data_IF_664005042896
#
_entry.id   IF_664005042896
#
_cell.length_a   1.000
_cell.length_b   1.000
_cell.length_c   1.000
_cell.angle_alpha   90.00
_cell.angle_beta   90.00
_cell.angle_gamma   90.00
#
_symmetry.space_group_name_H-M   'P 1'
#
loop_
_entity.id
_entity.type
_entity.pdbx_description
1 polymer ?
#
# COMPACT_ATOMS: atom_id res chain seq x y z
N UNK A 1 5.32 16.73 4.52
CA UNK A 1 5.45 16.86 3.16
C UNK A 1 5.37 15.55 2.61
N UNK A 2 4.59 14.97 1.58
CA UNK A 2 4.58 13.81 0.86
C UNK A 2 5.85 13.76 0.28
N UNK A 3 5.87 12.35 0.39
CA UNK A 3 7.24 11.81 -0.27
C UNK A 3 8.01 12.10 -1.20
N UNK A 4 6.67 11.58 -2.14
CA UNK A 4 6.79 11.60 -3.30
C UNK A 4 5.90 12.92 -4.18
N UNK A 5 6.30 13.87 -3.39
CA UNK A 5 5.71 15.25 -3.60
C UNK A 5 6.47 16.18 -5.38
N UNK A 6 7.92 15.61 -5.57
CA UNK A 6 8.45 15.59 -6.81
C UNK A 6 8.39 15.45 -7.62
N UNK A 7 8.10 13.82 -7.89
CA UNK A 7 7.62 12.54 -8.63
C UNK A 7 7.06 12.73 -9.34
N UNK A 8 7.29 13.18 -11.00
CA UNK A 8 5.69 13.30 -12.09
C UNK A 8 6.24 12.26 -12.75
N UNK A 9 6.92 10.59 -12.44
CA UNK A 9 7.00 9.61 -13.59
C UNK A 9 5.36 9.00 -13.18
N UNK A 10 4.88 8.91 -14.41
CA UNK A 10 3.90 8.04 -14.90
C UNK A 10 3.70 6.72 -13.80
N UNK A 11 2.44 6.23 -13.33
CA UNK A 11 2.60 4.78 -12.91
C UNK A 11 2.74 4.07 -14.03
N UNK A 12 3.57 2.99 -13.37
CA UNK A 12 3.90 1.96 -14.45
C UNK A 12 2.96 1.43 -14.92
N UNK A 13 3.31 0.57 -16.29
CA UNK A 13 2.35 -0.29 -16.52
C UNK A 13 1.57 -1.63 -15.56
N UNK A 14 0.31 -2.13 -15.27
CA UNK A 14 -0.12 -3.18 -14.38
C UNK A 14 -0.13 -2.48 -12.88
N UNK A 15 0.70 -0.94 -12.93
CA UNK A 15 0.11 -0.43 -11.29
C UNK A 15 -1.46 0.00 -11.26
N UNK A 16 -1.87 -0.34 -10.42
CA UNK A 16 -3.30 -0.06 -10.15
C UNK A 16 -3.30 1.55 -8.90
N UNK A 17 -4.06 2.39 -9.59
CA UNK A 17 -3.86 3.66 -8.84
C UNK A 17 -4.75 3.98 -7.50
N UNK A 18 -3.84 3.69 -6.55
CA UNK A 18 -4.65 3.62 -4.88
C UNK A 18 -4.40 4.64 -4.33
N UNK A 19 -3.76 5.89 -5.31
CA UNK A 19 -3.16 7.22 -4.79
C UNK A 19 -4.36 7.85 -4.04
N UNK A 20 -4.18 8.52 -2.63
CA UNK A 20 -4.94 9.30 -1.37
C UNK A 20 -4.91 9.23 -0.34
N UNK A 21 -5.98 9.69 0.01
CA UNK A 21 -6.32 9.61 2.14
C UNK A 21 -7.18 8.80 2.35
N UNK A 22 -6.78 8.09 2.82
CA UNK A 22 -7.71 6.64 3.26
C UNK A 22 -8.13 6.80 4.51
N UNK A 23 -9.69 6.59 5.00
CA UNK A 23 -10.19 6.34 6.16
C UNK A 23 -10.73 5.46 6.40
N UNK A 24 -10.42 4.58 7.91
CA UNK A 24 -11.13 3.40 7.76
C UNK A 24 -12.31 3.38 8.77
N UNK A 25 -13.61 2.64 7.66
CA UNK A 25 -15.12 2.98 7.99
C UNK A 25 -15.66 1.26 8.76
N UNK A 26 -14.54 0.36 7.95
CA UNK A 26 -14.47 -0.74 8.86
C UNK A 26 -13.65 -1.79 9.51
N UNK A 27 -13.40 -2.71 10.24
CA UNK A 27 -12.86 -3.11 10.66
C UNK A 27 -11.86 -2.36 11.52
N UNK A 28 -10.84 -2.02 11.11
CA UNK A 28 -10.15 -0.54 12.24
C UNK A 28 -10.91 0.88 11.86
N UNK A 29 -12.20 0.83 12.59
CA UNK A 29 -12.60 1.88 12.51
C UNK A 29 -11.94 3.62 13.03
N UNK A 30 -11.42 4.59 12.37
CA UNK A 30 -10.50 5.43 12.53
C UNK A 30 -9.15 5.83 12.13
N UNK A 31 -9.03 4.26 11.55
CA UNK A 31 -7.63 4.26 10.51
C UNK A 31 -7.51 4.89 9.64
N UNK A 32 -6.25 5.55 9.22
CA UNK A 32 -6.31 6.68 8.55
C UNK A 32 -4.72 6.88 7.36
N UNK A 33 -4.87 6.43 6.37
CA UNK A 33 -3.50 6.23 5.50
C UNK A 33 -3.44 7.06 4.16
N UNK A 34 -1.97 7.53 3.87
CA UNK A 34 -1.59 8.32 2.71
C UNK A 34 -1.20 7.81 1.95
N UNK A 35 -1.77 7.04 0.49
CA UNK A 35 -0.77 5.93 -0.39
C UNK A 35 -0.20 6.75 -1.35
N UNK A 36 0.90 7.34 -1.72
CA UNK A 36 1.30 7.81 -3.08
C UNK A 36 1.86 6.85 -3.59
N UNK A 37 2.21 7.25 -5.07
CA UNK A 37 2.55 6.18 -6.20
C UNK A 37 3.13 7.41 -7.06
N UNK A 38 3.86 6.57 -7.60
CA UNK A 38 5.29 7.31 -8.50
C UNK A 38 5.71 6.19 -9.58
N UNK A 39 5.48 5.86 -10.79
CA UNK A 39 6.40 5.15 -11.29
C UNK A 39 5.82 3.53 -10.91
N UNK A 40 6.76 2.72 -10.74
CA UNK A 40 6.35 1.71 -9.63
C UNK A 40 6.63 1.59 -8.14
N UNK A 41 7.18 3.10 -7.62
CA UNK A 41 7.50 3.35 -6.55
C UNK A 41 5.99 3.44 -5.71
N UNK A 42 5.74 3.17 -4.89
CA UNK A 42 5.04 3.32 -3.95
C UNK A 42 5.03 3.62 -2.28
N UNK A 43 4.28 3.95 -1.57
CA UNK A 43 4.73 4.96 -0.32
C UNK A 43 3.73 4.88 0.97
N UNK A 44 3.06 4.52 1.32
CA UNK A 44 2.39 4.03 2.85
C UNK A 44 2.29 4.37 4.15
N UNK A 45 1.90 5.75 4.11
CA UNK A 45 2.31 6.19 5.48
C UNK A 45 0.69 5.87 6.59
N UNK A 46 1.23 5.41 7.90
CA UNK A 46 0.01 4.53 8.29
C UNK A 46 0.92 4.57 9.53
N UNK A 47 -0.12 4.62 10.74
CA UNK A 47 0.52 4.13 12.17
C UNK A 47 1.58 4.62 12.90
N UNK A 48 2.21 5.71 12.20
CA UNK A 48 3.80 5.70 12.93
C UNK A 48 4.92 5.10 12.19
N UNK A 49 4.10 4.44 11.28
CA UNK A 49 5.22 3.84 10.10
C UNK A 49 5.25 4.63 8.57
N UNK A 50 6.19 5.12 7.67
CA UNK A 50 6.60 4.92 6.71
C UNK A 50 6.85 3.25 6.04
N UNK A 51 6.11 2.62 4.78
CA UNK A 51 6.66 1.84 3.88
C UNK A 51 6.70 2.13 2.62
N UNK A 52 8.03 1.95 2.26
CA UNK A 52 8.41 2.64 0.95
C UNK A 52 9.02 1.02 0.16
N UNK A 53 8.33 1.44 -1.12
CA UNK A 53 8.64 -0.33 -1.86
C UNK A 53 8.47 0.12 -3.06
N UNK A 54 8.74 -1.02 -4.14
CA UNK A 54 8.64 -0.58 -5.37
C UNK A 54 7.56 -1.95 -5.24
N UNK A 55 6.99 -2.11 -6.45
CA UNK A 55 5.67 -2.84 -6.53
C UNK A 55 6.19 -4.15 -7.63
N UNK A 56 7.45 -4.47 -7.82
CA UNK A 56 8.39 -5.52 -8.71
C UNK A 56 8.23 -6.89 -8.26
N UNK A 57 7.69 -7.33 -7.03
CA UNK A 57 8.07 -8.42 -6.63
C UNK A 57 9.22 -8.87 -6.07
N UNK A 58 9.65 -7.90 -5.79
CA UNK A 58 11.89 -8.31 -5.10
C UNK A 58 11.42 -8.00 -3.88
N UNK A 59 12.80 -8.42 -3.21
CA UNK A 59 12.77 -8.00 -1.72
C UNK A 59 13.98 -6.94 -1.75
N UNK A 60 14.46 -7.06 -3.08
CA UNK A 60 15.89 -5.69 -2.98
C UNK A 60 14.85 -4.60 -3.11
N UNK A 61 13.83 -4.52 -3.87
CA UNK A 61 13.14 -2.99 -3.87
C UNK A 61 11.93 -3.66 -2.83
N UNK A 62 11.94 -4.14 -2.18
CA UNK A 62 10.70 -3.94 -1.28
C UNK A 62 10.87 -3.51 0.08
N UNK A 63 9.82 -3.54 0.82
CA UNK A 63 9.25 -2.83 2.14
C UNK A 63 10.19 -3.91 3.29
N UNK A 64 11.40 -2.80 3.50
CA UNK A 64 11.94 -2.68 5.10
C UNK A 64 11.46 -2.29 5.90
N UNK A 65 10.49 -2.78 6.70
CA UNK A 65 9.83 -1.82 7.78
C UNK A 65 10.51 -3.06 9.32
N UNK A 66 10.17 -1.54 10.26
CA UNK A 66 10.56 -2.17 11.71
C UNK A 66 9.52 -2.01 12.63
N UNK A 67 9.22 -3.20 13.09
CA UNK A 67 7.93 -3.52 14.14
C UNK A 67 8.28 -2.56 15.30
N UNK A 68 7.06 -2.09 16.04
CA UNK A 68 7.15 -1.66 17.28
C UNK A 68 8.08 -2.53 18.05
N UNK A 69 8.52 -3.25 18.10
CA UNK A 69 9.68 -4.56 19.25
C UNK A 69 10.58 -4.55 18.56
N UNK A 70 10.77 -3.93 17.93
CA UNK A 70 12.20 -3.63 16.76
C UNK A 70 12.49 -5.08 16.04
N UNK A 71 11.17 -6.03 15.57
CA UNK A 71 11.42 -6.91 14.57
C UNK A 71 11.46 -6.46 13.46
N UNK A 72 12.25 -7.05 12.39
CA UNK A 72 12.45 -6.86 10.82
C UNK A 72 11.59 -7.80 10.31
N UNK A 73 10.54 -6.70 9.50
CA UNK A 73 9.98 -7.22 8.11
C UNK A 73 11.16 -6.94 6.91
N UNK A 74 10.94 -7.70 6.00
CA UNK A 74 11.36 -7.98 4.33
C UNK A 74 10.25 -7.88 3.69
N UNK A 75 9.50 -7.56 2.80
CA UNK A 75 8.42 -7.74 2.33
C UNK A 75 8.68 -7.74 0.55
N UNK A 76 7.79 -8.67 -0.19
CA UNK A 76 8.38 -8.46 -1.95
C UNK A 76 6.81 -7.93 -2.00
N UNK A 77 6.85 -7.03 -2.93
CA UNK A 77 5.29 -6.45 -3.14
C UNK A 77 4.91 -6.39 -4.83
N UNK A 78 3.98 -6.61 -5.29
CA UNK A 78 4.06 -6.53 -6.37
C UNK A 78 2.45 -6.98 -6.39
N UNK A 79 1.51 -6.24 -7.85
CA UNK A 79 0.30 -6.61 -8.35
C UNK A 79 0.22 -7.72 -8.92
N UNK A 80 -0.80 -8.57 -8.59
CA UNK A 80 -1.59 -9.64 -9.47
C UNK A 80 -1.81 -9.44 -10.95
N UNK A 81 -2.16 -10.29 -11.17
CA UNK A 81 -3.12 -10.14 -12.62
C UNK A 81 -4.40 -9.62 -12.37
N UNK A 82 -4.84 -9.65 -11.38
CA UNK A 82 -6.48 -9.41 -10.95
C UNK A 82 -6.28 -7.46 -10.45
N UNK A 83 -5.02 -7.35 -10.26
CA UNK A 83 -5.05 -5.97 -9.80
C UNK A 83 -4.97 -5.67 -8.39
N UNK A 84 -5.11 -7.71 -7.66
CA UNK A 84 -4.84 -6.64 -6.11
C UNK A 84 -3.33 -6.60 -5.61
N UNK A 85 -2.86 -5.94 -5.02
CA UNK A 85 -1.75 -5.56 -4.39
C UNK A 85 -1.30 -6.41 -2.98
N UNK A 86 -0.44 -7.51 -3.67
CA UNK A 86 0.22 -8.45 -2.52
C UNK A 86 1.58 -8.27 -2.04
N UNK A 87 0.98 -8.26 -0.75
CA UNK A 87 2.70 -8.42 0.48
C UNK A 87 3.57 -9.54 1.07
N UNK A 88 4.42 -9.91 0.02
CA UNK A 88 4.72 -11.21 0.31
C UNK A 88 5.70 -11.24 1.37
N UNK A 89 5.56 -11.94 2.54
CA UNK A 89 6.99 -11.51 3.84
C UNK A 89 7.87 -12.42 3.35
N UNK A 90 9.31 -11.91 3.16
CA UNK A 90 10.37 -12.43 3.10
C UNK A 90 10.09 -13.84 2.06
N UNK A 91 9.18 -13.13 0.81
CA UNK A 91 9.01 -14.15 -0.04
C UNK A 91 8.50 -15.36 -0.19
N UNK A 92 7.71 -15.48 0.79
CA UNK A 92 7.59 -17.01 1.14
C UNK A 92 6.44 -17.39 1.23
N UNK A 93 5.16 -15.83 1.44
CA UNK A 93 3.64 -16.31 1.82
C UNK A 93 2.95 -14.45 1.34
N UNK A 94 1.44 -14.63 1.69
CA UNK A 94 1.26 -13.85 1.65
C UNK A 94 0.51 -13.28 2.64
N UNK A 95 1.12 -11.59 3.47
CA UNK A 95 0.84 -11.51 4.85
C UNK A 95 -0.41 -10.13 4.36
N UNK A 96 0.07 -9.66 3.79
CA UNK A 96 -1.76 -8.74 3.70
C UNK A 96 -1.85 -8.61 1.54
N UNK A 97 -2.93 -8.12 1.62
CA UNK A 97 -3.79 -7.96 0.19
C UNK A 97 -4.58 -6.45 0.31
N UNK A 98 -4.41 -5.82 -0.77
CA UNK A 98 -4.90 -4.40 -1.18
C UNK A 98 -5.70 -4.90 -2.30
N UNK A 99 -7.15 -4.33 -2.15
CA UNK A 99 -7.57 -4.03 -3.53
C UNK A 99 -9.00 -3.25 -3.58
N UNK A 100 -8.77 -2.44 -5.36
CA UNK A 100 -10.11 -1.58 -4.81
C UNK A 100 -11.35 -1.98 -5.01
N UNK A 101 -12.51 -1.25 -4.33
CA UNK A 101 -13.94 -1.63 -4.42
C UNK A 101 -14.56 -0.69 -4.37
N UNK A 102 -14.96 -0.16 -5.78
CA UNK A 102 -15.80 0.65 -5.87
C UNK A 102 -14.90 1.95 -6.11
N UNK A 103 -15.91 2.79 -4.93
CA UNK A 103 -14.79 3.83 -4.59
C UNK A 103 -13.99 3.64 -3.31
N UNK A 104 -14.27 2.41 -2.83
CA UNK A 104 -13.48 2.32 -1.77
C UNK A 104 -11.96 1.35 -1.97
N UNK A 105 -11.64 0.69 -0.51
CA UNK A 105 -10.68 -0.30 -0.96
C UNK A 105 -10.34 -1.22 0.33
N UNK A 106 -10.41 -2.40 0.18
CA UNK A 106 -10.70 -3.43 0.62
C UNK A 106 -8.82 -3.96 1.36
N UNK A 107 -8.55 -4.24 2.17
CA UNK A 107 -6.99 -4.69 3.17
C UNK A 107 -7.66 -5.77 4.06
N UNK A 108 -6.72 -7.12 3.40
CA UNK A 108 -6.99 -8.19 4.26
C UNK A 108 -5.52 -8.50 4.56
N UNK A 109 -5.75 -9.01 5.77
CA UNK A 109 -4.44 -9.56 6.89
C UNK A 109 -4.59 -11.32 6.51
N UNK A 110 -3.60 -11.91 6.43
CA UNK A 110 -3.14 -13.36 6.66
C UNK A 110 -4.28 -13.81 7.64
N UNK A 111 -4.56 -13.36 8.86
CA UNK A 111 -5.93 -13.56 9.38
C UNK A 111 -7.07 -13.97 9.05
N UNK A 112 -7.37 -13.49 8.14
CA UNK A 112 -8.74 -12.88 7.26
C UNK A 112 -9.11 -11.69 7.92
N UNK A 113 -8.60 -10.81 8.79
CA UNK A 113 -8.92 -9.57 8.94
C UNK A 113 -9.31 -8.44 7.85
N UNK A 114 -10.83 -8.28 7.17
CA UNK A 114 -10.44 -7.12 6.40
C UNK A 114 -11.19 -5.87 7.06
N UNK A 115 -10.12 -4.69 6.41
CA UNK A 115 -10.58 -3.35 6.83
C UNK A 115 -11.12 -2.76 5.32
N UNK A 116 -11.88 -2.16 5.49
CA UNK A 116 -12.74 -1.40 4.38
C UNK A 116 -12.39 0.22 4.67
N UNK A 117 -11.91 0.70 3.79
CA UNK A 117 -11.87 2.00 3.61
C UNK A 117 -12.58 3.22 2.59
N UNK A 118 -12.50 4.33 3.22
CA UNK A 118 -13.56 5.01 2.03
C UNK A 118 -11.72 6.22 1.67
N UNK A 119 -11.65 6.73 0.66
CA UNK A 119 -11.52 7.71 0.10
C UNK A 119 -11.78 9.67 0.17
N UNK A 120 -10.83 9.91 1.09
CA UNK A 120 -11.55 11.07 1.84
C UNK A 120 -11.00 12.17 1.38
N UNK A 121 -9.43 12.29 0.88
CA UNK A 121 -8.96 13.51 -0.31
C UNK A 121 -8.62 12.37 -1.52
N UNK A 122 -8.53 13.24 -2.43
CA UNK A 122 -7.82 12.88 -3.92
C UNK A 122 -6.80 13.85 -4.32
N UNK A 123 -6.03 13.92 -4.23
CA UNK A 123 -4.82 14.45 -5.66
C UNK A 123 -5.37 15.42 -6.43
N UNK A 124 -5.59 16.97 -6.04
CA UNK A 124 -5.98 17.71 -7.57
C UNK A 124 -5.92 17.03 -8.90
N UNK A 125 -6.97 17.14 -10.08
CA UNK A 125 -6.66 17.03 -11.04
C UNK A 125 -5.58 18.16 -11.86
N UNK A 126 -3.89 17.46 -12.77
CA UNK A 126 -3.34 18.26 -13.35
C UNK A 126 -4.15 19.16 -13.71
#
# INVERSE_FOLDING_TARGET
MPVLAECTEPLADGVIDMRGLWFGVSGWVGHVERIEQCGNRMVVTAGNTIHDFRVDGTLVNGARDVGGICNNFNTAIHFDDDGELIFRLFDLFDTVTRKMAGTGMIFTFIDGTEIRTERICRYPDD
#
